data_IF_297552723440
#
_entry.id   IF_297552723440
#
_cell.length_a   1.000
_cell.length_b   1.000
_cell.length_c   1.000
_cell.angle_alpha   90.00
_cell.angle_beta   90.00
_cell.angle_gamma   90.00
#
_symmetry.space_group_name_H-M   'P 1'
#
loop_
_entity.id
_entity.type
_entity.pdbx_description
1 polymer ?
#
# COMPACT_ATOMS: atom_id res chain seq x y z
N UNK A 1 11.60 14.56 11.97
CA UNK A 1 10.05 15.05 11.95
C UNK A 1 9.46 14.22 12.87
N UNK A 2 9.40 13.65 13.61
CA UNK A 2 9.01 12.38 15.13
C UNK A 2 9.22 13.86 16.01
N UNK A 3 10.39 14.08 16.37
CA UNK A 3 10.44 15.09 17.64
C UNK A 3 9.92 16.50 17.50
N UNK A 4 9.83 16.94 15.96
CA UNK A 4 8.78 18.39 15.88
C UNK A 4 7.20 18.09 16.03
N UNK A 5 6.75 16.37 15.34
CA UNK A 5 5.45 15.94 15.98
C UNK A 5 4.84 16.26 17.38
N UNK A 6 6.05 15.94 18.02
CA UNK A 6 5.76 15.76 19.75
C UNK A 6 6.17 17.62 20.01
N UNK A 7 5.98 18.23 18.91
CA UNK A 7 6.38 19.75 20.30
C UNK A 7 7.57 20.30 20.26
N UNK A 8 8.82 19.29 20.15
CA UNK A 8 9.72 19.47 20.42
C UNK A 8 10.43 20.75 19.74
N UNK A 9 11.04 21.37 19.98
CA UNK A 9 12.09 22.65 19.07
C UNK A 9 13.52 21.88 18.21
N UNK A 10 13.27 21.75 17.08
CA UNK A 10 14.66 20.76 16.22
C UNK A 10 15.74 21.69 15.79
N UNK A 11 16.67 21.81 16.09
CA UNK A 11 17.83 22.26 15.69
C UNK A 11 18.77 21.23 14.59
N UNK A 12 18.72 20.96 13.55
CA UNK A 12 19.66 19.66 12.88
C UNK A 12 20.37 20.32 11.81
N UNK A 13 21.85 20.26 11.49
CA UNK A 13 22.40 20.05 10.02
C UNK A 13 23.12 18.79 9.42
N UNK A 14 22.76 18.87 8.23
CA UNK A 14 23.42 17.34 7.67
C UNK A 14 23.70 17.95 6.35
N UNK A 15 24.40 17.49 5.22
CA UNK A 15 24.83 17.85 4.18
C UNK A 15 24.03 18.23 3.12
N UNK A 16 22.84 17.67 3.92
CA UNK A 16 21.94 18.67 2.60
C UNK A 16 20.53 19.28 2.69
N UNK A 17 20.40 19.43 4.53
CA UNK A 17 19.22 20.26 5.01
C UNK A 17 20.17 20.88 5.88
N UNK A 18 19.42 21.97 6.18
CA UNK A 18 19.96 22.72 7.43
C UNK A 18 18.49 23.16 8.60
N UNK A 19 18.10 22.93 9.31
CA UNK A 19 17.09 23.53 10.34
C UNK A 19 17.86 24.17 11.61
N UNK A 20 17.26 25.11 11.55
CA UNK A 20 17.36 26.25 13.44
C UNK A 20 15.93 26.09 14.03
N UNK A 21 15.99 26.04 14.91
CA UNK A 21 15.11 26.49 15.98
C UNK A 21 13.57 25.60 15.35
N UNK A 22 13.02 25.14 14.28
CA UNK A 22 12.52 24.64 14.23
C UNK A 22 11.33 23.96 15.00
N UNK A 23 9.89 24.22 14.39
CA UNK A 23 8.66 24.12 15.20
C UNK A 23 7.62 24.36 14.53
N UNK A 24 6.53 23.37 14.97
CA UNK A 24 5.33 22.95 13.97
C UNK A 24 4.53 24.34 15.18
N UNK A 25 3.89 25.12 14.01
CA UNK A 25 3.22 25.91 14.63
C UNK A 25 1.27 25.11 15.70
N UNK A 26 0.99 24.32 14.97
CA UNK A 26 -0.07 23.63 15.72
C UNK A 26 0.24 22.28 16.15
N UNK A 27 0.29 21.99 17.46
CA UNK A 27 0.61 20.69 18.05
C UNK A 27 -0.09 19.56 17.60
N UNK A 28 -0.13 18.61 17.73
CA UNK A 28 -0.09 17.14 17.16
C UNK A 28 -1.54 17.01 18.39
N UNK A 29 -2.71 17.14 17.90
CA UNK A 29 -4.20 16.39 18.83
C UNK A 29 -3.79 15.02 19.36
N UNK A 30 -3.29 14.03 18.66
CA UNK A 30 -3.33 12.84 18.72
C UNK A 30 -2.07 12.58 19.51
N UNK A 31 -1.70 11.99 20.93
CA UNK A 31 -0.41 12.26 21.82
C UNK A 31 -0.21 10.85 21.37
N UNK A 32 1.57 10.28 21.45
CA UNK A 32 2.39 11.44 21.30
C UNK A 32 2.70 12.42 20.14
N UNK A 33 2.18 11.60 19.09
CA UNK A 33 1.67 12.56 17.51
C UNK A 33 0.59 11.55 16.73
N UNK A 34 0.13 12.08 15.85
CA UNK A 34 -0.17 11.22 14.87
C UNK A 34 0.32 10.13 14.22
N UNK A 35 -0.52 8.71 13.91
CA UNK A 35 -0.30 7.77 13.58
C UNK A 35 0.73 7.98 12.14
N UNK A 36 1.67 7.51 12.25
CA UNK A 36 2.90 7.50 10.78
C UNK A 36 2.76 5.75 10.62
N UNK A 37 3.04 5.59 9.37
CA UNK A 37 3.30 5.04 8.61
C UNK A 37 5.03 4.90 7.28
N UNK A 38 5.53 3.93 7.33
CA UNK A 38 6.67 4.20 6.45
C UNK A 38 6.37 2.87 5.02
N UNK A 39 6.22 3.94 3.85
CA UNK A 39 6.22 2.79 2.97
C UNK A 39 7.29 2.10 2.59
N UNK A 40 7.14 0.44 2.28
CA UNK A 40 7.79 -0.27 1.51
C UNK A 40 7.28 -0.93 0.46
N UNK A 41 8.61 -1.15 -0.28
CA UNK A 41 8.00 -1.75 -1.82
C UNK A 41 9.00 -3.56 -1.62
N UNK A 42 9.71 -3.26 -2.51
CA UNK A 42 10.56 -4.26 -2.52
C UNK A 42 11.96 -4.41 -2.09
N UNK A 43 12.82 -2.79 -0.98
CA UNK A 43 13.61 -2.48 -0.83
C UNK A 43 13.25 -2.56 0.87
N UNK A 44 14.60 -3.13 1.84
CA UNK A 44 14.32 -3.32 3.00
C UNK A 44 14.35 -1.73 3.84
N UNK A 45 14.48 -0.74 3.06
CA UNK A 45 14.77 0.13 4.08
C UNK A 45 13.85 1.08 4.41
N UNK A 46 12.49 0.58 4.03
CA UNK A 46 10.96 1.35 4.82
C UNK A 46 11.19 0.47 5.72
N UNK A 47 11.14 -0.74 5.94
CA UNK A 47 11.22 -1.60 7.01
C UNK A 47 11.92 -1.37 8.06
N UNK A 48 13.29 -1.33 8.06
CA UNK A 48 14.15 -0.80 8.45
C UNK A 48 13.95 0.89 9.36
N UNK A 49 13.28 1.40 8.55
CA UNK A 49 13.06 2.83 9.14
C UNK A 49 11.93 2.64 10.08
N UNK A 50 10.95 2.05 9.29
CA UNK A 50 9.38 1.55 10.59
C UNK A 50 9.87 1.10 11.70
N UNK A 51 10.75 -0.10 11.50
CA UNK A 51 11.04 -0.76 13.06
C UNK A 51 12.19 0.46 13.76
N UNK A 52 12.94 0.82 13.24
CA UNK A 52 13.72 1.83 14.13
C UNK A 52 13.17 2.74 14.91
N UNK A 53 11.77 3.70 14.49
CA UNK A 53 11.14 4.44 15.04
C UNK A 53 9.84 3.66 15.70
N UNK A 54 9.35 2.50 15.73
CA UNK A 54 8.04 1.75 16.42
C UNK A 54 6.88 2.71 15.33
N UNK A 55 7.21 3.11 13.94
CA UNK A 55 5.98 3.26 12.95
C UNK A 55 5.18 2.02 12.14
N UNK A 56 4.12 2.31 11.70
CA UNK A 56 3.39 1.53 10.65
C UNK A 56 4.41 1.23 9.80
N UNK A 57 3.50 0.34 9.17
CA UNK A 57 4.47 -0.16 7.69
C UNK A 57 3.06 -0.09 6.25
N UNK A 58 3.44 0.72 5.32
CA UNK A 58 2.88 0.64 4.31
C UNK A 58 3.46 -0.18 3.60
N UNK A 59 2.80 -1.33 2.93
CA UNK A 59 3.50 -2.13 1.76
C UNK A 59 2.55 -1.59 0.74
N UNK A 60 3.16 -2.34 -0.53
CA UNK A 60 2.83 -1.60 -1.66
C UNK A 60 3.38 -2.71 -2.63
N UNK A 61 1.99 -4.08 -3.02
CA UNK A 61 2.63 -5.08 -4.22
C UNK A 61 1.01 -5.43 -4.34
N UNK A 62 1.63 -6.85 -5.43
CA UNK A 62 0.40 -7.82 -5.30
C UNK A 62 0.42 -8.86 -4.49
N UNK A 63 0.08 -9.44 -5.10
CA UNK A 63 -0.26 -11.31 -4.51
C UNK A 63 0.72 -11.98 -5.50
N UNK A 64 1.62 -11.83 -6.27
CA UNK A 64 2.70 -12.75 -7.01
C UNK A 64 3.72 -13.43 -5.73
N UNK A 65 3.99 -14.48 -6.02
CA UNK A 65 5.23 -15.14 -4.96
C UNK A 65 6.24 -14.25 -4.50
N UNK A 66 6.71 -13.40 -5.16
CA UNK A 66 7.58 -12.69 -5.14
C UNK A 66 7.27 -11.49 -4.18
N UNK A 67 6.02 -10.84 -4.79
CA UNK A 67 5.63 -9.93 -3.91
C UNK A 67 5.15 -10.14 -2.51
N UNK A 68 4.86 -11.58 -2.28
CA UNK A 68 4.16 -12.53 -1.11
C UNK A 68 5.89 -12.52 -0.02
N UNK A 69 6.75 -12.73 -0.46
CA UNK A 69 7.77 -13.05 -0.04
C UNK A 69 8.40 -11.60 0.38
N UNK A 70 8.48 -10.75 -0.42
CA UNK A 70 9.28 -9.20 -0.03
C UNK A 70 8.16 -8.54 1.04
N UNK A 71 6.88 -8.99 0.80
CA UNK A 71 6.02 -8.41 1.96
C UNK A 71 6.05 -9.34 3.45
N UNK A 72 6.22 -10.36 3.51
CA UNK A 72 6.68 -11.32 4.75
C UNK A 72 8.19 -11.13 5.72
N UNK A 73 9.30 -10.68 4.36
CA UNK A 73 10.63 -10.14 4.81
C UNK A 73 10.83 -8.95 5.15
N UNK A 74 10.08 -8.29 4.25
CA UNK A 74 9.95 -6.64 5.25
C UNK A 74 9.04 -6.61 6.56
N UNK A 75 8.42 -7.26 7.18
CA UNK A 75 7.62 -7.04 8.05
C UNK A 75 8.63 -7.66 8.83
N UNK A 76 9.19 -9.54 8.83
CA UNK A 76 10.44 -9.74 9.64
C UNK A 76 11.55 -8.47 9.85
N UNK A 77 12.09 -7.94 8.87
CA UNK A 77 12.96 -7.23 9.29
C UNK A 77 12.71 -5.80 10.28
N UNK A 78 11.68 -5.43 9.99
CA UNK A 78 10.58 -4.17 10.71
C UNK A 78 10.85 -4.84 11.99
N UNK A 79 9.83 -5.97 12.34
CA UNK A 79 9.94 -6.63 14.11
C UNK A 79 11.59 -6.53 14.83
N UNK A 80 12.50 -6.86 13.55
CA UNK A 80 13.84 -7.65 14.25
C UNK A 80 14.48 -6.11 15.16
N UNK A 81 14.42 -5.11 13.89
CA UNK A 81 15.05 -3.72 13.86
C UNK A 81 14.22 -3.46 15.31
N UNK A 82 12.71 -3.47 15.29
CA UNK A 82 12.18 -2.67 16.24
C UNK A 82 12.35 -3.44 17.65
N UNK A 83 12.99 -4.55 17.95
CA UNK A 83 13.36 -4.81 19.13
C UNK A 83 14.65 -4.66 19.21
N UNK A 84 15.59 -4.32 17.97
CA UNK A 84 16.92 -4.00 18.25
C UNK A 84 16.87 -2.65 19.23
N UNK A 85 16.03 -1.72 18.76
CA UNK A 85 16.05 0.03 19.26
C UNK A 85 15.00 -0.03 20.03
N UNK A 86 14.76 -1.12 20.99
CA UNK A 86 13.45 -1.34 22.00
C UNK A 86 12.33 -0.14 21.71
N UNK A 87 11.90 -0.68 20.97
CA UNK A 87 10.49 0.19 19.90
C UNK A 87 9.28 -1.17 19.57
N UNK A 88 8.21 -1.04 19.94
CA UNK A 88 7.18 -1.93 19.81
C UNK A 88 6.53 -1.46 18.35
N UNK A 89 6.29 -2.82 17.07
CA UNK A 89 5.61 -2.41 16.11
C UNK A 89 4.31 -3.68 16.41
N UNK A 90 3.29 -3.68 15.58
CA UNK A 90 2.01 -4.10 15.93
C UNK A 90 1.69 -4.73 14.39
N UNK A 91 1.66 -5.82 13.98
CA UNK A 91 0.34 -5.83 12.65
C UNK A 91 -0.74 -5.01 12.86
N UNK A 92 -1.25 -4.69 13.19
CA UNK A 92 -2.35 -3.60 13.25
C UNK A 92 -2.21 -2.49 12.56
N UNK A 93 -0.78 -2.30 12.70
CA UNK A 93 -0.74 -1.11 12.04
C UNK A 93 0.35 -1.03 10.61
N UNK A 94 0.11 -2.43 10.19
CA UNK A 94 0.81 -2.99 8.95
C UNK A 94 -0.13 -2.69 7.69
N UNK A 95 -0.43 -1.61 7.02
CA UNK A 95 -1.21 -1.47 5.39
C UNK A 95 -0.20 -2.50 4.58
N UNK A 96 -1.47 -3.47 3.13
CA UNK A 96 -0.71 -3.33 2.36
C UNK A 96 -1.74 -2.87 1.17
N UNK A 97 -1.10 -2.08 0.29
CA UNK A 97 -1.55 -1.31 -0.46
C UNK A 97 -1.75 -2.27 -2.15
N UNK A 98 -2.99 -2.49 -2.30
CA UNK A 98 -2.56 -3.10 -3.92
C UNK A 98 -3.67 -2.09 -4.99
N UNK A 99 -3.24 -3.03 -6.05
CA UNK A 99 -4.41 -2.74 -7.36
C UNK A 99 -5.51 -3.15 -7.47
N UNK A 100 -6.98 -2.64 -7.34
CA UNK A 100 -8.12 -3.68 -8.03
C UNK A 100 -9.20 -2.88 -8.48
N UNK A 101 -9.77 -3.43 -9.42
CA UNK A 101 -11.37 -2.64 -10.08
C UNK A 101 -12.19 -4.13 -10.09
N UNK A 102 -13.16 -4.30 -9.38
CA UNK A 102 -13.97 -5.12 -9.54
C UNK A 102 -15.42 -4.60 -10.14
N UNK A 103 -16.32 -5.51 -11.15
CA UNK A 103 -17.75 -5.25 -11.47
C UNK A 103 -18.34 -6.66 -11.41
N UNK A 104 -19.69 -6.77 -11.23
CA UNK A 104 -20.86 -7.51 -11.23
C UNK A 104 -19.74 -8.84 -12.07
N UNK A 105 -19.13 -8.76 -12.79
CA UNK A 105 -18.91 -10.16 -13.85
C UNK A 105 -17.70 -9.63 -14.12
N UNK A 106 -16.50 -10.60 -14.84
CA UNK A 106 -15.02 -10.62 -15.26
C UNK A 106 -14.88 -9.66 -16.69
N UNK A 107 -15.87 -9.97 -17.55
CA UNK A 107 -15.83 -9.27 -18.86
C UNK A 107 -16.48 -8.19 -18.62
N UNK A 108 -17.20 -7.39 -17.41
CA UNK A 108 -17.44 -6.31 -17.31
C UNK A 108 -16.36 -5.21 -16.75
N UNK A 109 -15.57 -6.27 -15.67
CA UNK A 109 -14.41 -5.55 -15.03
C UNK A 109 -13.21 -5.13 -16.23
N UNK A 110 -13.05 -6.26 -17.12
CA UNK A 110 -12.04 -6.06 -18.06
C UNK A 110 -12.42 -4.53 -19.12
N UNK A 111 -13.25 -4.88 -19.20
CA UNK A 111 -14.09 -3.64 -20.32
C UNK A 111 -14.04 -2.11 -19.52
N UNK A 112 -14.07 -2.11 -18.30
CA UNK A 112 -13.99 -1.13 -17.56
C UNK A 112 -12.60 -0.32 -17.29
N UNK A 113 -11.90 -1.28 -17.46
CA UNK A 113 -10.46 -1.04 -16.79
C UNK A 113 -9.37 -0.52 -18.24
N UNK A 114 -10.00 -0.73 -19.82
CA UNK A 114 -9.73 -0.44 -20.85
C UNK A 114 -9.80 1.11 -20.87
N UNK A 115 -10.69 1.69 -19.93
CA UNK A 115 -10.63 3.60 -20.10
C UNK A 115 -9.53 3.77 -19.90
N UNK A 116 -8.84 3.83 -19.21
CA UNK A 116 -7.45 4.32 -18.13
C UNK A 116 -6.28 3.18 -18.14
N UNK A 117 -6.33 2.00 -18.22
CA UNK A 117 -4.89 1.29 -17.63
C UNK A 117 -3.71 1.21 -17.99
N UNK A 118 -4.47 1.49 -19.81
CA UNK A 118 -2.92 2.06 -20.74
C UNK A 118 -2.10 3.19 -20.51
N UNK A 119 -3.06 4.44 -19.45
CA UNK A 119 -2.15 5.52 -19.67
C UNK A 119 -2.06 5.27 -18.32
N UNK A 120 -2.44 4.80 -16.97
CA UNK A 120 -1.93 4.26 -15.79
C UNK A 120 -0.32 3.55 -16.06
N UNK A 121 -0.47 2.62 -17.28
CA UNK A 121 0.72 1.87 -17.48
C UNK A 121 2.80 3.18 -17.97
N UNK A 122 1.76 3.80 -18.93
CA UNK A 122 2.38 4.77 -19.60
C UNK A 122 2.84 6.16 -18.80
N UNK A 123 2.22 6.02 -17.63
CA UNK A 123 2.52 7.01 -16.52
C UNK A 123 3.38 6.50 -15.28
N UNK A 124 3.56 5.30 -15.07
CA UNK A 124 4.88 4.87 -14.20
C UNK A 124 5.94 4.33 -15.39
N UNK A 125 5.54 4.43 -16.32
CA UNK A 125 7.27 4.07 -17.82
C UNK A 125 7.70 5.61 -17.65
N UNK A 126 6.75 6.65 -17.72
CA UNK A 126 7.26 7.89 -18.36
C UNK A 126 7.56 9.34 -16.77
N UNK A 127 7.16 8.86 -16.18
CA UNK A 127 6.81 9.79 -15.56
C UNK A 127 7.17 9.72 -13.70
N UNK A 128 6.82 8.52 -13.07
CA UNK A 128 7.55 7.73 -11.95
C UNK A 128 8.84 7.17 -12.16
N UNK A 129 8.80 6.27 -13.43
CA UNK A 129 10.36 6.24 -13.92
C UNK A 129 10.53 4.91 -13.36
N UNK A 130 9.42 3.87 -13.02
CA UNK A 130 9.69 2.58 -12.19
C UNK A 130 8.37 1.59 -13.19
N UNK A 131 8.97 1.39 -14.25
CA UNK A 131 7.68 0.41 -14.96
C UNK A 131 7.31 -0.66 -14.49
N UNK A 132 5.92 -0.74 -14.37
CA UNK A 132 4.68 -1.59 -13.58
C UNK A 132 4.48 -2.84 -15.03
N UNK A 133 4.69 -1.88 -16.10
CA UNK A 133 4.20 -3.30 -17.29
C UNK A 133 5.55 -2.55 -18.35
N UNK A 134 6.12 -3.75 -18.61
CA UNK A 134 7.26 -3.84 -19.82
C UNK A 134 6.70 -3.03 -21.00
N UNK A 135 7.78 -2.69 -21.55
CA UNK A 135 7.53 -1.69 -22.45
C UNK A 135 6.75 -2.43 -24.08
N UNK A 136 7.13 -3.74 -23.92
CA UNK A 136 7.04 -4.47 -25.31
C UNK A 136 5.32 -5.41 -24.77
N UNK A 137 4.72 -5.15 -23.98
CA UNK A 137 3.35 -5.38 -23.55
C UNK A 137 2.79 -4.38 -24.26
N UNK A 138 1.29 -4.81 -24.46
CA UNK A 138 -0.05 -4.19 -25.19
C UNK A 138 -1.09 -4.32 -24.68
N UNK A 139 -1.19 -5.37 -23.55
CA UNK A 139 -2.10 -5.51 -22.88
C UNK A 139 -1.87 -5.15 -21.17
N UNK A 140 -2.13 -4.19 -20.82
CA UNK A 140 -1.69 -3.92 -19.56
C UNK A 140 -2.78 -4.94 -18.18
N UNK A 141 -3.30 -4.63 -18.60
CA UNK A 141 -5.04 -5.34 -18.04
C UNK A 141 -4.38 -6.47 -17.81
N UNK A 142 -4.51 -7.61 -18.57
CA UNK A 142 -4.41 -9.03 -18.62
C UNK A 142 -2.83 -8.93 -18.05
N UNK A 143 -1.43 -8.24 -18.52
CA UNK A 143 -0.44 -8.48 -17.90
C UNK A 143 -0.79 -8.57 -15.96
N UNK A 144 -1.15 -7.48 -15.96
CA UNK A 144 -1.14 -6.75 -14.27
C UNK A 144 -2.37 -8.32 -13.52
N UNK A 145 -2.90 -8.41 -14.04
CA UNK A 145 -3.90 -9.81 -13.77
C UNK A 145 -2.95 -10.81 -13.35
N UNK A 146 -2.24 -11.66 -15.10
CA UNK A 146 -1.21 -12.66 -15.14
C UNK A 146 -0.36 -12.91 -14.06
N UNK A 147 0.48 -11.44 -13.75
CA UNK A 147 1.09 -11.30 -12.69
C UNK A 147 0.74 -11.40 -11.41
N UNK A 148 -0.50 -11.67 -11.13
CA UNK A 148 -1.18 -11.30 -9.93
C UNK A 148 -0.42 -9.78 -9.14
N UNK A 149 -0.16 -9.12 -10.04
CA UNK A 149 -0.06 -7.54 -9.27
C UNK A 149 -1.21 -6.73 -8.96
N UNK A 150 -2.58 -6.79 -9.91
CA UNK A 150 -3.23 -6.16 -9.55
C UNK A 150 -5.00 -7.63 -9.70
N UNK A 151 -5.89 -7.10 -9.13
CA UNK A 151 -7.09 -7.48 -8.89
C UNK A 151 -8.24 -7.17 -10.34
N UNK A 152 -8.44 -7.67 -11.07
CA UNK A 152 -9.45 -7.21 -11.25
C UNK A 152 -10.52 -8.04 -12.27
N UNK A 153 -11.48 -8.06 -11.79
CA UNK A 153 -12.67 -8.90 -11.20
C UNK A 153 -14.28 -8.85 -10.81
N UNK A 154 -14.43 -9.58 -10.03
CA UNK A 154 -15.61 -9.90 -9.21
C UNK A 154 -15.36 -9.48 -7.64
N UNK A 155 -16.57 -9.48 -6.61
CA UNK A 155 -15.98 -9.40 -5.37
C UNK A 155 -15.42 -10.99 -4.72
N UNK A 156 -15.93 -12.27 -5.42
CA UNK A 156 -15.52 -13.62 -4.97
C UNK A 156 -13.81 -13.26 -5.11
N UNK A 157 -13.38 -12.57 -6.67
CA UNK A 157 -12.04 -12.87 -7.03
C UNK A 157 -11.41 -11.96 -6.15
N UNK A 158 -12.01 -10.19 -5.53
CA UNK A 158 -11.25 -9.43 -4.39
C UNK A 158 -11.35 -10.30 -2.91
N UNK A 159 -12.39 -11.10 -2.75
CA UNK A 159 -11.81 -11.58 -1.68
C UNK A 159 -11.00 -12.86 -1.62
N UNK A 160 -10.87 -13.51 -2.71
CA UNK A 160 -9.70 -14.90 -2.91
C UNK A 160 -8.38 -13.77 -3.15
N UNK A 161 -8.30 -12.71 -3.75
CA UNK A 161 -6.94 -12.06 -3.92
C UNK A 161 -6.93 -11.76 -2.43
N UNK A 162 -7.46 -11.16 -1.16
CA UNK A 162 -7.05 -10.70 -0.05
C UNK A 162 -6.95 -11.82 0.96
N UNK A 163 -7.39 -12.66 0.46
CA UNK A 163 -7.44 -14.11 1.55
C UNK A 163 -5.62 -15.01 1.29
N UNK A 164 -5.08 -15.27 -0.10
CA UNK A 164 -4.31 -14.81 -0.26
C UNK A 164 -2.99 -13.91 0.04
N UNK A 165 -3.45 -13.09 -0.09
CA UNK A 165 -2.95 -11.31 1.15
C UNK A 165 -2.12 -12.10 2.10
N UNK A 166 -3.65 -11.86 3.04
CA UNK A 166 -3.24 -12.47 4.37
C UNK A 166 -2.85 -13.56 4.56
N UNK A 167 -2.82 -14.91 3.97
CA UNK A 167 -2.10 -16.07 4.22
C UNK A 167 -0.49 -16.07 3.70
N UNK A 168 -0.10 -15.12 2.67
CA UNK A 168 0.94 -15.16 2.70
C UNK A 168 1.82 -14.11 3.06
N UNK A 169 1.35 -13.23 3.85
CA UNK A 169 2.07 -12.31 5.09
C UNK A 169 1.93 -12.44 6.31
N UNK A 170 1.12 -13.94 6.55
CA UNK A 170 1.01 -13.78 7.89
C UNK A 170 0.28 -13.10 8.65
N UNK A 171 -0.63 -12.06 8.03
CA UNK A 171 -1.73 -11.09 8.57
C UNK A 171 -1.21 -9.77 8.29
N UNK A 172 -1.93 -8.89 8.58
CA UNK A 172 -1.90 -7.60 8.41
C UNK A 172 -3.24 -6.62 8.58
N UNK A 173 -2.91 -5.25 9.26
CA UNK A 173 -4.13 -4.68 10.44
C UNK A 173 -5.03 -4.33 8.76
N UNK A 174 -5.02 -3.66 7.59
CA UNK A 174 -5.28 -3.21 6.75
C UNK A 174 -5.12 -3.18 5.27
N UNK A 175 -5.89 -3.54 4.43
CA UNK A 175 -6.29 -3.74 3.31
C UNK A 175 -6.63 -2.38 2.30
N UNK A 176 -5.79 -1.71 1.99
CA UNK A 176 -5.92 -0.27 0.88
C UNK A 176 -6.17 -0.75 -0.56
N UNK A 177 -6.34 -0.31 -1.12
CA UNK A 177 -6.60 0.15 -2.82
C UNK A 177 -5.95 1.23 -3.36
N UNK A 178 -4.94 1.50 -4.32
CA UNK A 178 -4.56 2.60 -4.41
C UNK A 178 -5.56 3.40 -5.40
N UNK A 179 -5.75 4.23 -5.44
CA UNK A 179 -7.11 5.15 -6.13
C UNK A 179 -6.34 5.43 -7.88
N UNK A 180 -7.10 5.24 -8.57
CA UNK A 180 -6.84 5.25 -9.83
C UNK A 180 -8.09 5.70 -10.84
N UNK A 181 -7.40 5.98 -12.12
CA UNK A 181 -8.71 6.43 -13.06
C UNK A 181 -8.76 5.21 -14.31
N UNK A 182 -8.83 3.75 -13.72
CA UNK A 182 -8.81 2.67 -14.71
C UNK A 182 -10.02 2.51 -15.62
N UNK A 183 -11.06 3.36 -14.75
CA UNK A 183 -12.85 2.76 -15.10
C UNK A 183 -13.15 4.40 -15.18
N UNK A 184 -13.95 4.37 -15.86
CA UNK A 184 -15.33 6.10 -15.58
C UNK A 184 -15.63 5.94 -14.37
N UNK A 185 -16.29 7.40 -14.33
CA UNK A 185 -16.71 7.32 -13.08
C UNK A 185 -17.84 6.71 -12.30
N UNK A 186 -19.18 6.34 -13.38
CA UNK A 186 -20.02 5.36 -12.98
C UNK A 186 -19.74 4.20 -12.66
N UNK A 187 -18.27 3.10 -13.64
CA UNK A 187 -18.00 2.26 -12.84
C UNK A 187 -16.79 2.09 -11.64
N UNK A 188 -16.10 3.25 -11.53
CA UNK A 188 -15.78 3.52 -10.42
C UNK A 188 -16.47 3.57 -9.16
N UNK A 189 -17.75 4.07 -9.49
CA UNK A 189 -18.87 4.27 -8.31
C UNK A 189 -19.15 2.76 -7.64
N UNK A 190 -19.54 2.15 -9.03
CA UNK A 190 -19.93 0.53 -8.56
C UNK A 190 -18.69 -0.37 -8.36
N UNK A 191 -17.52 0.03 -8.44
CA UNK A 191 -16.64 -0.74 -8.00
C UNK A 191 -16.55 -0.40 -6.31
N UNK A 192 -16.67 0.45 -5.90
CA UNK A 192 -16.59 0.90 -4.53
C UNK A 192 -17.87 0.46 -3.59
N UNK A 193 -18.87 0.40 -4.31
CA UNK A 193 -20.21 -0.13 -3.69
C UNK A 193 -20.17 -1.79 -3.80
N UNK A 194 -19.45 -2.34 -4.79
CA UNK A 194 -19.28 -3.69 -4.32
C UNK A 194 -18.72 -4.10 -3.37
N UNK A 195 -17.39 -3.25 -3.02
CA UNK A 195 -16.10 -3.33 -1.92
C UNK A 195 -16.87 -3.41 -1.11
N UNK A 196 -17.75 -2.53 -0.64
CA UNK A 196 -18.19 -1.98 0.41
C UNK A 196 -19.37 -2.30 1.01
N UNK A 197 -19.61 -3.79 0.29
CA UNK A 197 -21.37 -4.18 0.40
C UNK A 197 -20.55 -5.69 0.46
N UNK A 198 -20.21 -6.33 -0.42
CA UNK A 198 -19.66 -7.75 -0.24
C UNK A 198 -18.28 -8.23 -0.19
N UNK A 199 -17.25 -7.56 -0.11
CA UNK A 199 -15.68 -7.49 0.00
C UNK A 199 -15.44 -7.39 1.65
N UNK A 200 -15.67 -5.96 1.70
CA UNK A 200 -15.08 -5.50 3.28
C UNK A 200 -15.87 -6.44 4.24
N UNK A 201 -17.20 -6.83 4.32
CA UNK A 201 -18.25 -7.59 5.14
C UNK A 201 -17.80 -8.66 5.85
N UNK A 202 -16.78 -9.07 4.52
CA UNK A 202 -16.15 -10.42 4.90
C UNK A 202 -14.84 -10.90 5.71
N UNK A 203 -14.30 -9.62 5.98
CA UNK A 203 -13.25 -9.53 6.70
C UNK A 203 -13.41 -9.04 8.51
N UNK A 204 -14.70 -8.16 8.82
CA UNK A 204 -15.29 -8.29 9.59
C UNK A 204 -14.77 -9.13 10.47
N UNK A 205 -13.75 -8.62 11.47
CA UNK A 205 -13.85 -9.57 12.64
C UNK A 205 -13.01 -10.15 13.11
N UNK A 206 -12.20 -10.40 11.97
CA UNK A 206 -10.57 -11.46 11.39
C UNK A 206 -9.47 -10.94 12.32
N UNK A 207 -9.68 -9.46 12.77
CA UNK A 207 -8.50 -8.86 13.90
C UNK A 207 -8.46 -8.89 15.13
#
# INVERSE_FOLDING_TARGET
ILPLLRGEIVSKKTDWFEVREAQIQLPCYTQPHIEMAVACARSPSGALAAGKHGLGMLSIGGTSDDALTHHANNWKICEETAIANKKHVDRKNWRVVTLAHIADTREQALKNVRFGIEQFARYFREIATFPIVPDNIHNAAEYLMENNMACIGTPDDAIKYIEKLQKGTGGFGAYMELAHNWADWQATKRHYELMSRYVAPHFKGLN
#
